data_IF_502266989627
#
_entry.id   IF_502266989627
#
_cell.length_a   1.000
_cell.length_b   1.000
_cell.length_c   1.000
_cell.angle_alpha   90.00
_cell.angle_beta   90.00
_cell.angle_gamma   90.00
#
_symmetry.space_group_name_H-M   'P 1'
#
loop_
_entity.id
_entity.type
_entity.pdbx_description
1 polymer ?
#
# COMPACT_ATOMS: atom_id res chain seq x y z
N UNK A 1 5.21 12.51 0.56
CA UNK A 1 5.48 11.30 1.39
C UNK A 1 4.06 10.93 2.78
N UNK A 2 4.38 12.59 3.31
CA UNK A 2 2.66 12.74 4.22
C UNK A 2 1.41 12.79 3.36
N UNK A 3 1.37 13.54 2.50
CA UNK A 3 -0.15 13.49 1.73
C UNK A 3 -0.34 11.65 1.26
N UNK A 4 0.13 10.78 1.30
CA UNK A 4 -0.05 9.39 0.69
C UNK A 4 -0.49 8.53 2.28
N UNK A 5 0.48 9.30 3.04
CA UNK A 5 0.20 8.84 4.47
C UNK A 5 -0.84 9.33 5.12
N UNK A 6 -1.49 10.61 5.09
CA UNK A 6 -2.81 11.07 5.28
C UNK A 6 -4.14 10.06 4.54
N UNK A 7 -3.73 9.90 3.31
CA UNK A 7 -4.50 9.41 2.63
C UNK A 7 -5.31 8.15 3.55
N UNK A 8 -4.06 7.55 3.36
CA UNK A 8 -3.99 6.11 3.73
C UNK A 8 -5.12 6.07 5.04
N UNK A 9 -4.31 6.58 6.15
CA UNK A 9 -5.48 6.84 7.43
C UNK A 9 -6.64 7.52 7.02
N UNK A 10 -7.14 8.63 6.22
CA UNK A 10 -8.53 8.73 6.24
C UNK A 10 -9.17 7.48 5.55
N UNK A 11 -8.57 6.64 4.90
CA UNK A 11 -9.40 5.17 3.63
C UNK A 11 -8.97 3.89 4.87
N UNK A 12 -8.32 4.05 6.11
CA UNK A 12 -8.40 3.11 7.12
C UNK A 12 -9.49 3.65 7.98
N UNK A 13 -10.02 5.31 8.50
CA UNK A 13 -11.25 4.78 9.07
C UNK A 13 -12.61 5.33 8.13
N UNK A 14 -12.76 5.11 6.70
CA UNK A 14 -13.52 4.83 5.77
C UNK A 14 -14.03 3.51 5.48
N UNK A 15 -12.69 2.30 5.80
CA UNK A 15 -12.92 1.03 5.60
C UNK A 15 -13.46 0.19 7.22
N UNK A 16 -13.55 1.24 8.35
CA UNK A 16 -13.36 0.30 9.51
C UNK A 16 -14.28 -0.67 9.70
N UNK A 17 -15.62 -0.48 8.74
CA UNK A 17 -16.37 -1.69 8.92
C UNK A 17 -16.18 -3.05 7.48
N UNK A 18 -15.20 -2.95 7.09
CA UNK A 18 -14.77 -3.53 5.99
C UNK A 18 -13.06 -4.10 6.54
N UNK A 19 -13.40 -5.37 7.34
CA UNK A 19 -12.00 -5.82 8.12
C UNK A 19 -10.84 -6.26 6.61
N UNK A 20 -11.17 -6.83 5.45
CA UNK A 20 -10.43 -6.96 4.38
C UNK A 20 -9.52 -5.85 4.07
N UNK A 21 -10.62 -4.69 3.32
CA UNK A 21 -9.94 -3.16 3.28
C UNK A 21 -8.93 -2.46 4.34
N UNK A 22 -9.36 -3.12 5.24
CA UNK A 22 -8.50 -2.76 6.84
C UNK A 22 -7.26 -3.20 6.38
N UNK A 23 -7.20 -4.82 6.34
CA UNK A 23 -6.21 -5.08 6.45
C UNK A 23 -5.13 -4.58 5.09
N UNK A 24 -5.66 -4.74 4.16
CA UNK A 24 -4.64 -4.16 3.20
C UNK A 24 -3.68 -2.83 3.21
N UNK A 25 -4.72 -1.61 4.08
CA UNK A 25 -4.34 -0.66 4.19
C UNK A 25 -3.43 -0.52 5.36
N UNK A 26 -3.50 -1.48 6.71
CA UNK A 26 -2.55 -1.42 7.22
C UNK A 26 -1.30 -2.06 6.89
N UNK A 27 -1.28 -3.37 5.81
CA UNK A 27 0.27 -3.75 5.11
C UNK A 27 0.59 -2.48 4.22
N UNK A 28 -0.26 -1.49 3.57
CA UNK A 28 0.61 -0.54 3.02
C UNK A 28 1.18 0.48 4.24
N UNK A 29 0.66 1.00 5.07
CA UNK A 29 1.54 1.50 6.22
C UNK A 29 2.13 1.11 6.68
N UNK A 30 2.53 -0.18 6.94
CA UNK A 30 3.36 -1.24 7.54
C UNK A 30 4.80 -1.25 6.22
N UNK A 31 4.70 -1.12 5.43
CA UNK A 31 5.68 -0.86 4.19
C UNK A 31 6.54 0.53 4.19
N UNK A 32 5.70 1.34 4.47
CA UNK A 32 6.23 2.73 3.99
C UNK A 32 6.79 3.08 5.68
N UNK A 33 6.36 2.46 7.06
CA UNK A 33 7.30 2.71 7.74
C UNK A 33 8.59 2.19 7.89
N UNK A 34 8.42 1.10 7.44
CA UNK A 34 9.51 0.41 7.14
C UNK A 34 10.65 0.91 6.31
N UNK A 35 9.97 1.45 4.92
CA UNK A 35 10.95 2.52 4.07
C UNK A 35 11.31 3.48 4.22
N UNK A 36 10.74 4.20 5.39
CA UNK A 36 11.29 5.32 6.26
C UNK A 36 12.91 5.12 6.96
N UNK A 37 13.61 3.77 7.24
CA UNK A 37 14.10 3.42 7.87
C UNK A 37 15.10 2.37 6.88
N UNK A 38 14.61 2.22 5.71
CA UNK A 38 15.16 1.50 5.06
C UNK A 38 16.96 1.64 4.35
N UNK A 39 17.69 0.95 4.44
CA UNK A 39 19.04 0.33 3.24
C UNK A 39 18.73 0.16 2.20
N UNK A 40 19.74 -0.12 1.20
CA UNK A 40 19.65 -0.46 -0.22
C UNK A 40 18.83 -1.66 -0.08
N UNK A 41 18.76 -2.95 0.34
CA UNK A 41 19.01 -4.51 0.03
C UNK A 41 17.13 -4.47 0.86
N UNK A 42 16.97 -3.49 1.92
CA UNK A 42 15.31 -3.42 2.37
C UNK A 42 14.85 -2.63 1.51
N UNK A 43 15.26 -2.05 0.57
CA UNK A 43 13.96 -0.97 -0.62
C UNK A 43 13.75 -1.84 -1.28
N UNK A 44 14.87 -2.97 -1.81
CA UNK A 44 14.55 -3.72 -3.21
C UNK A 44 13.57 -4.59 -2.78
N UNK A 45 13.52 -5.18 -1.13
CA UNK A 45 12.61 -6.05 -0.84
C UNK A 45 11.12 -5.43 -0.68
N UNK A 46 11.23 -4.23 -0.22
CA UNK A 46 10.18 -3.48 -0.13
C UNK A 46 9.21 -3.44 -1.73
N UNK A 47 9.87 -3.04 -2.79
CA UNK A 47 9.16 -2.94 -4.13
C UNK A 47 8.93 -4.38 -4.37
N UNK A 48 9.54 -5.40 -3.97
CA UNK A 48 9.02 -6.65 -4.45
C UNK A 48 7.23 -7.05 -3.67
N UNK A 49 7.77 -6.18 -2.25
CA UNK A 49 6.35 -6.41 -1.41
C UNK A 49 4.96 -5.71 -1.78
N UNK A 50 5.68 -4.42 -2.73
CA UNK A 50 4.51 -3.84 -3.25
C UNK A 50 4.19 -4.36 -4.41
N UNK A 51 4.60 -5.07 -5.47
CA UNK A 51 4.52 -5.23 -6.68
C UNK A 51 3.44 -6.50 -6.50
N UNK A 52 3.93 -7.42 -5.48
CA UNK A 52 3.12 -8.76 -5.10
C UNK A 52 2.06 -8.38 -4.55
N UNK A 53 1.49 -7.08 -3.71
CA UNK A 53 0.79 -6.70 -3.22
C UNK A 53 -0.35 -6.18 -4.89
N UNK A 54 0.30 -5.46 -5.43
CA UNK A 54 -0.36 -4.82 -7.07
C UNK A 54 -0.66 -6.27 -7.24
N UNK A 55 -0.49 -7.32 -7.86
CA UNK A 55 -1.17 -8.39 -8.24
C UNK A 55 -2.17 -8.96 -7.65
N UNK A 56 -1.82 -8.85 -6.18
CA UNK A 56 -3.46 -9.54 -5.49
C UNK A 56 -4.50 -8.51 -5.09
N UNK A 57 -4.19 -7.46 -5.45
CA UNK A 57 -5.86 -6.30 -5.56
C UNK A 57 -6.13 -6.50 -7.10
N UNK A 58 -4.67 -6.78 -8.37
CA UNK A 58 -5.26 -6.80 -9.32
C UNK A 58 -5.95 -8.42 -9.46
N UNK A 59 -5.70 -9.01 -9.15
CA UNK A 59 -6.82 -10.41 -8.97
C UNK A 59 -8.11 -10.16 -8.27
N UNK A 60 -7.97 -9.28 -7.28
CA UNK A 60 -9.06 -9.54 -6.78
C UNK A 60 -10.27 -8.39 -6.77
N UNK A 61 -9.71 -6.91 -7.72
CA UNK A 61 -10.83 -6.24 -7.79
C UNK A 61 -10.20 -5.34 -9.29
N UNK A 62 -9.55 -6.28 -9.90
CA UNK A 62 -9.28 -5.94 -11.02
C UNK A 62 -8.30 -5.19 -11.42
N UNK A 63 -7.74 -5.42 -12.61
CA UNK A 63 -6.03 -4.56 -12.97
C UNK A 63 -6.75 -2.99 -12.36
N UNK A 64 -5.50 -2.51 -11.76
CA UNK A 64 -5.37 -1.11 -11.64
C UNK A 64 -5.56 -0.02 -12.66
N UNK A 65 -6.49 0.79 -13.31
CA UNK A 65 -6.46 1.32 -14.56
C UNK A 65 -5.13 2.17 -14.25
N UNK A 66 -4.61 2.46 -15.32
CA UNK A 66 -3.25 2.87 -15.62
C UNK A 66 -3.15 4.55 -14.91
N UNK A 67 -2.62 4.58 -13.55
CA UNK A 67 -2.63 5.83 -12.66
C UNK A 67 -1.09 6.22 -13.41
N UNK A 68 -1.42 7.20 -14.61
CA UNK A 68 -0.73 7.65 -15.01
C UNK A 68 -0.10 8.87 -13.88
N UNK A 69 0.95 8.59 -12.92
CA UNK A 69 1.24 9.81 -11.73
C UNK A 69 2.49 10.45 -12.77
N UNK A 70 2.04 11.80 -13.42
CA UNK A 70 2.27 13.15 -13.42
C UNK A 70 3.21 13.70 -12.43
#
# INVERSE_FOLDING_TARGET
MDENIAYLLELRLKLRGNREGLAIVDRCLRLIARAADADGDTLRALEAEVAALGDELALRFGAPGAISLH
#
